data_IF_569628914211
#
_entry.id   IF_569628914211
#
_cell.length_a   1.000
_cell.length_b   1.000
_cell.length_c   1.000
_cell.angle_alpha   90.00
_cell.angle_beta   90.00
_cell.angle_gamma   90.00
#
_symmetry.space_group_name_H-M   'P 1'
#
loop_
_entity.id
_entity.type
_entity.pdbx_description
1 polymer ?
#
# COMPACT_ATOMS: atom_id res chain seq x y z
N UNK A 1 -28.93 51.05 -22.97
CA UNK A 1 -28.50 49.23 -22.71
C UNK A 1 -29.64 49.07 -22.06
N UNK A 2 -30.33 47.60 -22.44
CA UNK A 2 -31.71 47.09 -21.48
C UNK A 2 -31.13 46.68 -20.14
N UNK A 3 -31.49 46.64 -19.35
CA UNK A 3 -31.96 45.17 -18.12
C UNK A 3 -31.47 44.35 -18.73
N UNK A 4 -32.84 43.89 -19.60
CA UNK A 4 -33.37 42.31 -19.81
C UNK A 4 -31.88 42.07 -21.48
N UNK A 5 -31.09 42.76 -21.46
CA UNK A 5 -29.92 42.51 -22.50
C UNK A 5 -28.98 42.11 -21.63
N UNK A 6 -28.50 42.39 -20.59
CA UNK A 6 -27.75 42.08 -19.31
C UNK A 6 -28.17 40.76 -18.56
N UNK A 7 -29.70 40.82 -18.53
CA UNK A 7 -29.73 39.47 -17.79
C UNK A 7 -29.88 38.59 -18.83
N UNK A 8 -30.09 38.73 -20.45
CA UNK A 8 -29.94 37.33 -21.41
C UNK A 8 -28.76 36.86 -21.63
N UNK A 9 -27.36 38.27 -21.62
CA UNK A 9 -26.19 37.86 -21.63
C UNK A 9 -25.47 36.83 -20.19
N UNK A 10 -26.01 37.78 -19.39
CA UNK A 10 -25.56 36.56 -18.19
C UNK A 10 -26.31 35.44 -18.20
N UNK A 11 -27.52 35.12 -18.28
CA UNK A 11 -27.95 33.78 -18.46
C UNK A 11 -27.51 32.85 -19.52
N UNK A 12 -26.97 33.54 -20.83
CA UNK A 12 -26.04 32.56 -21.65
C UNK A 12 -24.78 32.72 -21.25
N UNK A 13 -23.91 33.54 -20.32
CA UNK A 13 -22.87 33.27 -19.61
C UNK A 13 -22.95 32.15 -18.37
N UNK A 14 -23.95 32.25 -17.61
CA UNK A 14 -24.35 31.29 -16.64
C UNK A 14 -24.36 29.73 -17.54
N UNK A 15 -24.88 29.50 -18.58
CA UNK A 15 -25.00 28.69 -19.49
C UNK A 15 -23.83 27.88 -19.78
N UNK A 16 -22.54 29.03 -20.58
CA UNK A 16 -21.54 28.37 -20.84
C UNK A 16 -20.68 27.99 -19.61
N UNK A 17 -20.54 28.93 -18.91
CA UNK A 17 -19.68 28.37 -17.54
C UNK A 17 -20.41 26.97 -17.24
N UNK A 18 -21.65 26.67 -16.70
CA UNK A 18 -22.30 25.27 -16.21
C UNK A 18 -21.40 24.29 -17.75
N UNK A 19 -21.46 24.58 -18.95
CA UNK A 19 -21.13 23.27 -19.80
C UNK A 19 -19.90 23.12 -19.85
N UNK A 20 -19.03 24.56 -19.38
CA UNK A 20 -17.25 24.76 -19.14
C UNK A 20 -17.13 23.46 -17.76
N UNK A 21 -18.00 23.80 -16.53
CA UNK A 21 -17.70 22.69 -15.54
C UNK A 21 -17.86 21.70 -15.28
N UNK A 22 -19.37 21.46 -16.63
CA UNK A 22 -19.32 19.69 -16.59
C UNK A 22 -18.36 18.83 -17.74
N UNK A 23 -17.72 19.71 -18.08
CA UNK A 23 -16.36 19.23 -19.12
C UNK A 23 -15.20 19.17 -18.09
N UNK A 24 -15.35 19.97 -17.08
CA UNK A 24 -13.81 19.95 -16.65
C UNK A 24 -14.45 18.80 -14.86
N UNK A 25 -15.45 18.83 -14.99
CA UNK A 25 -15.61 17.47 -14.04
C UNK A 25 -15.35 16.10 -14.35
N UNK A 26 -15.49 16.46 -15.73
CA UNK A 26 -15.50 14.54 -16.65
C UNK A 26 -14.31 14.44 -16.62
N UNK A 27 -13.16 15.90 -16.92
CA UNK A 27 -11.95 15.42 -17.07
C UNK A 27 -11.22 14.95 -16.08
N UNK A 28 -11.54 16.05 -14.68
CA UNK A 28 -11.47 15.57 -13.11
C UNK A 28 -11.16 14.40 -12.99
N UNK A 29 -12.72 13.46 -13.11
CA UNK A 29 -12.79 12.47 -12.50
C UNK A 29 -11.67 11.13 -13.66
N UNK A 30 -11.89 11.52 -15.04
CA UNK A 30 -10.99 10.85 -15.21
C UNK A 30 -9.47 10.33 -14.96
N UNK A 31 -8.59 11.83 -14.72
CA UNK A 31 -7.35 12.34 -14.10
C UNK A 31 -7.45 11.41 -12.69
N UNK A 32 -8.60 11.29 -11.85
CA UNK A 32 -8.66 10.88 -10.50
C UNK A 32 -8.75 9.94 -10.53
N UNK A 33 -9.35 9.04 -11.30
CA UNK A 33 -8.89 7.18 -11.54
C UNK A 33 -8.16 7.30 -12.22
N UNK A 34 -7.16 7.82 -12.94
CA UNK A 34 -5.62 7.74 -13.68
C UNK A 34 -4.64 7.90 -12.66
N UNK A 35 -5.07 8.60 -11.62
CA UNK A 35 -4.39 9.02 -10.17
C UNK A 35 -3.92 8.03 -9.55
N UNK A 36 -5.22 7.18 -9.00
CA UNK A 36 -5.80 6.22 -7.79
C UNK A 36 -5.00 4.88 -8.67
N UNK A 37 -5.17 4.49 -10.24
CA UNK A 37 -4.42 3.72 -10.35
C UNK A 37 -3.13 3.69 -10.50
N UNK A 38 -2.62 4.70 -10.67
CA UNK A 38 -1.20 5.06 -10.79
C UNK A 38 -0.53 4.93 -9.52
N UNK A 39 -1.10 5.19 -8.27
CA UNK A 39 -0.53 5.27 -6.96
C UNK A 39 -0.74 3.81 -6.35
N UNK A 40 -1.45 3.34 -6.61
CA UNK A 40 -2.08 1.83 -6.21
C UNK A 40 -0.60 0.96 -6.93
N UNK A 41 -0.87 1.11 -8.18
CA UNK A 41 0.13 0.19 -8.96
C UNK A 41 1.96 0.61 -8.54
N UNK A 42 2.36 1.92 -8.72
CA UNK A 42 3.39 2.81 -8.02
C UNK A 42 3.59 1.78 -6.49
N UNK A 43 2.61 2.04 -5.37
CA UNK A 43 2.88 1.44 -4.19
C UNK A 43 3.21 -0.09 -4.16
N UNK A 44 2.19 -0.85 -5.11
CA UNK A 44 2.70 -2.31 -5.24
C UNK A 44 3.89 -2.31 -5.93
N UNK A 45 4.35 -2.00 -6.84
CA UNK A 45 5.72 -2.02 -7.51
C UNK A 45 6.96 -2.00 -6.22
N UNK A 46 7.11 -0.95 -5.65
CA UNK A 46 7.98 -0.49 -4.67
C UNK A 46 7.96 -1.56 -3.74
N UNK A 47 6.86 -1.80 -3.04
CA UNK A 47 6.66 -2.94 -2.37
C UNK A 47 7.02 -4.38 -2.88
N UNK A 48 6.84 -4.52 -3.91
CA UNK A 48 7.50 -5.54 -4.83
C UNK A 48 9.06 -6.08 -4.74
N UNK A 49 9.41 -5.08 -5.06
CA UNK A 49 11.02 -4.60 -5.25
C UNK A 49 11.93 -4.65 -3.75
N UNK A 50 11.10 -3.57 -3.12
CA UNK A 50 12.22 -3.69 -1.82
C UNK A 50 11.51 -5.03 -1.09
N UNK A 51 10.42 -5.63 -0.83
CA UNK A 51 10.13 -6.73 -0.53
C UNK A 51 10.39 -7.92 -1.03
N UNK A 52 10.62 -8.16 -2.00
CA UNK A 52 11.16 -9.00 -2.90
C UNK A 52 12.97 -8.93 -2.13
N UNK A 53 13.75 -7.73 -2.91
CA UNK A 53 15.04 -7.48 -2.04
C UNK A 53 15.30 -7.80 -0.35
N UNK A 54 14.49 -7.76 0.56
CA UNK A 54 15.06 -7.74 1.68
C UNK A 54 14.53 -9.17 2.03
N UNK A 55 13.15 -10.27 1.36
CA UNK A 55 13.33 -11.53 1.23
C UNK A 55 14.36 -11.98 0.92
N UNK A 56 15.07 -11.70 -0.03
CA UNK A 56 16.29 -12.23 -0.72
C UNK A 56 17.47 -12.18 0.29
N UNK A 57 17.83 -10.96 1.48
CA UNK A 57 18.73 -10.90 2.10
C UNK A 57 18.59 -12.00 2.80
N UNK A 58 17.15 -11.64 3.49
CA UNK A 58 16.62 -12.52 4.88
C UNK A 58 17.26 -14.32 4.71
N UNK A 59 16.90 -14.77 3.65
CA UNK A 59 17.32 -16.21 2.86
C UNK A 59 18.72 -16.13 3.08
N UNK A 60 19.66 -15.39 2.50
CA UNK A 60 21.42 -15.50 2.83
C UNK A 60 21.60 -15.52 4.15
N UNK A 61 21.14 -14.48 4.88
CA UNK A 61 21.44 -14.38 6.33
C UNK A 61 20.99 -15.43 6.79
N UNK A 62 19.63 -16.36 6.72
CA UNK A 62 19.28 -17.69 7.50
C UNK A 62 20.47 -18.50 7.30
N UNK A 63 20.47 -18.99 5.49
CA UNK A 63 21.38 -19.90 5.46
C UNK A 63 22.70 -19.36 6.15
N UNK A 64 23.33 -18.43 5.95
CA UNK A 64 24.81 -18.33 7.11
C UNK A 64 24.80 -18.31 8.05
N UNK A 65 23.43 -18.38 8.94
CA UNK A 65 23.28 -18.62 10.12
C UNK A 65 22.96 -19.58 10.21
N UNK A 66 22.86 -20.91 9.85
CA UNK A 66 22.72 -21.87 9.73
C UNK A 66 23.89 -22.96 9.55
N UNK A 67 24.68 -22.45 9.02
CA UNK A 67 26.14 -22.73 8.65
C UNK A 67 27.15 -22.41 9.40
N UNK A 68 26.92 -21.06 10.18
CA UNK A 68 27.66 -20.37 11.59
C UNK A 68 27.46 -21.59 12.43
N UNK A 69 26.09 -21.66 12.85
CA UNK A 69 25.45 -22.45 14.07
C UNK A 69 26.08 -24.09 13.56
N UNK A 70 26.35 -24.21 12.52
CA UNK A 70 26.33 -26.02 12.33
C UNK A 70 28.31 -26.11 12.30
N UNK A 71 28.75 -24.97 12.31
CA UNK A 71 30.43 -24.86 12.77
C UNK A 71 30.77 -25.02 13.97
N UNK A 72 29.67 -23.82 14.58
CA UNK A 72 29.87 -23.73 16.26
C UNK A 72 29.62 -25.46 16.80
N UNK A 73 28.48 -26.30 16.87
CA UNK A 73 27.76 -27.25 17.24
C UNK A 73 29.12 -28.36 16.96
N UNK A 74 29.89 -28.53 15.27
CA UNK A 74 30.39 -29.85 15.32
C UNK A 74 29.71 -30.80 14.24
N UNK A 75 28.03 -30.08 14.53
CA UNK A 75 26.95 -31.51 13.91
C UNK A 75 25.91 -30.07 13.39
N UNK A 76 26.10 -30.54 11.99
CA UNK A 76 25.06 -29.72 10.58
C UNK A 76 23.51 -30.21 10.76
N UNK A 77 23.27 -31.52 11.37
CA UNK A 77 22.00 -31.98 12.04
C UNK A 77 21.52 -31.19 13.55
N UNK A 78 22.48 -30.83 14.58
CA UNK A 78 22.08 -30.22 15.65
C UNK A 78 21.28 -28.80 15.20
N UNK A 79 22.53 -28.15 14.17
CA UNK A 79 21.98 -26.55 13.96
C UNK A 79 20.50 -26.78 13.09
N UNK A 80 20.70 -27.23 12.02
CA UNK A 80 18.83 -27.62 11.43
C UNK A 80 18.26 -27.81 12.36
N UNK A 81 18.12 -28.48 13.60
CA UNK A 81 16.88 -28.89 14.29
C UNK A 81 16.61 -27.42 15.36
N UNK A 82 17.73 -26.97 15.73
CA UNK A 82 17.43 -25.72 16.27
C UNK A 82 17.35 -24.31 15.43
N UNK A 83 17.59 -24.33 13.97
CA UNK A 83 17.28 -23.62 13.33
C UNK A 83 15.21 -23.83 12.61
N UNK A 84 15.24 -24.98 12.68
CA UNK A 84 14.09 -25.68 12.16
C UNK A 84 12.86 -24.93 13.62
N UNK A 85 13.61 -25.50 15.05
CA UNK A 85 12.74 -24.48 16.10
C UNK A 85 12.44 -23.42 16.29
N UNK A 86 13.71 -22.52 15.95
CA UNK A 86 13.83 -21.13 16.07
C UNK A 86 12.22 -20.64 15.14
N UNK A 87 12.71 -21.44 13.74
CA UNK A 87 11.29 -20.62 12.63
C UNK A 87 10.01 -21.29 13.12
N UNK A 88 10.01 -22.56 13.59
CA UNK A 88 8.39 -22.77 14.52
C UNK A 88 8.09 -21.21 15.83
N UNK A 89 9.16 -21.23 16.30
CA UNK A 89 9.12 -20.28 17.22
C UNK A 89 8.45 -18.61 16.72
N UNK A 90 8.93 -18.28 15.12
CA UNK A 90 8.75 -17.32 14.92
C UNK A 90 6.94 -17.46 14.39
N UNK A 91 7.06 -18.48 13.46
CA UNK A 91 5.96 -18.80 12.95
C UNK A 91 4.40 -18.45 14.00
N UNK A 92 5.07 -18.92 15.33
CA UNK A 92 4.15 -18.64 16.51
C UNK A 92 3.92 -17.21 16.89
N UNK A 93 5.04 -16.34 16.58
CA UNK A 93 5.30 -14.97 16.99
C UNK A 93 4.76 -14.20 16.04
N UNK A 94 4.66 -14.72 15.06
CA UNK A 94 3.88 -14.12 13.97
C UNK A 94 2.39 -14.26 13.97
N UNK A 95 1.92 -15.45 14.39
CA UNK A 95 0.32 -15.59 14.27
C UNK A 95 0.03 -14.82 15.28
N UNK A 96 0.76 -14.64 16.42
CA UNK A 96 -0.03 -13.80 17.61
C UNK A 96 0.04 -11.98 17.26
N UNK A 97 0.98 -11.72 16.27
CA UNK A 97 0.84 -10.60 16.18
C UNK A 97 -0.56 -10.12 14.70
N UNK A 98 -0.26 -11.26 14.23
CA UNK A 98 -1.16 -11.35 13.15
C UNK A 98 -3.09 -10.68 13.63
N UNK A 99 -3.29 -10.97 14.89
CA UNK A 99 -4.11 -10.42 15.59
C UNK A 99 -4.12 -8.73 16.09
N UNK A 100 -2.89 -7.72 16.08
CA UNK A 100 -2.53 -7.10 16.24
C UNK A 100 -2.66 -6.19 14.95
N UNK A 101 -2.08 -6.66 14.17
CA UNK A 101 -2.03 -6.25 12.34
C UNK A 101 -3.40 -5.82 12.31
N UNK A 102 -4.51 -6.67 12.10
CA UNK A 102 -5.91 -6.42 12.26
C UNK A 102 -6.34 -5.48 12.38
N UNK A 103 -5.92 -5.31 13.94
CA UNK A 103 -6.87 -4.54 14.84
C UNK A 103 -6.32 -2.99 14.25
N UNK A 104 -4.73 -2.92 14.04
CA UNK A 104 -4.62 -2.04 13.83
C UNK A 104 -4.66 -1.22 12.38
N UNK A 105 -5.06 -1.83 11.51
CA UNK A 105 -5.84 -1.48 9.95
C UNK A 105 -7.02 -1.14 10.48
N UNK A 106 -7.99 -2.20 11.23
CA UNK A 106 -9.10 -1.52 11.35
C UNK A 106 -9.30 -0.08 11.82
N UNK A 107 -8.90 0.27 12.64
CA UNK A 107 -8.29 1.95 13.61
C UNK A 107 -8.00 2.29 12.45
N UNK A 108 -6.96 2.35 11.71
CA UNK A 108 -6.46 3.22 10.66
C UNK A 108 -7.79 3.73 9.68
N UNK A 109 -8.38 2.35 9.11
CA UNK A 109 -9.55 2.49 8.11
C UNK A 109 -10.39 3.24 8.34
N UNK A 110 -10.92 3.33 9.90
CA UNK A 110 -12.34 3.81 10.51
C UNK A 110 -11.97 5.03 10.94
N UNK A 111 -11.02 5.59 11.34
CA UNK A 111 -10.38 7.07 10.87
C UNK A 111 -10.66 7.86 10.12
N UNK A 112 -10.09 6.74 9.14
CA UNK A 112 -10.25 7.47 7.50
C UNK A 112 -11.89 7.58 6.67
N UNK A 113 -12.16 6.45 6.83
CA UNK A 113 -13.28 6.56 7.15
C UNK A 113 -14.80 7.49 7.45
N UNK A 114 -15.00 7.34 8.93
CA UNK A 114 -16.05 7.70 9.78
C UNK A 114 -15.43 9.09 10.42
N UNK A 115 -14.63 9.93 9.70
CA UNK A 115 -13.68 11.01 10.61
C UNK A 115 -13.98 12.03 9.30
#
# INVERSE_FOLDING_TARGET
MGIIDSLNETSNKAIDVGEVYYKKTQEYYRLKVFQQLTMTTGMLLKMAVIGGLAFLALIFITVAGVVFLANVLESMVGACLIAGALFVVLLVLAYIFRGQIDNMLVRKLSDKFFN
#
